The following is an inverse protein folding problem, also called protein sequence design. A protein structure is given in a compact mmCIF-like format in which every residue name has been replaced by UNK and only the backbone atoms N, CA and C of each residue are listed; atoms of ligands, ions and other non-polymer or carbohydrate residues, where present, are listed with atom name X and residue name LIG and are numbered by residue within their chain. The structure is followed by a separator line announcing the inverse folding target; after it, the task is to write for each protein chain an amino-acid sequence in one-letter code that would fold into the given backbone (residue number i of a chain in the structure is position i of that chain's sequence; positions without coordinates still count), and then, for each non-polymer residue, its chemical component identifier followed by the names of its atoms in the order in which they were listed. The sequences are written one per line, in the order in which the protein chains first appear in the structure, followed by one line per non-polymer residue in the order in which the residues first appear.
data_IF_857631530528
#
_entry.id   IF_857631530528
#
_cell.length_a   1.000
_cell.length_b   1.000
_cell.length_c   1.000
_cell.angle_alpha   90.00
_cell.angle_beta   90.00
_cell.angle_gamma   90.00
#
_symmetry.space_group_name_H-M   'P 1'
#
loop_
_entity.id
_entity.type
_entity.pdbx_description
1 polymer ?
#
# COMPACT_ATOMS: atom_id res chain seq x y z
N UNK A 1 4.42 10.98 0.23
CA UNK A 1 4.78 10.05 1.15
C UNK A 1 3.90 9.81 1.86
N UNK A 2 3.26 10.44 2.74
CA UNK A 2 2.11 10.15 3.81
C UNK A 2 1.19 9.50 3.12
N UNK A 3 0.61 9.77 1.78
CA UNK A 3 -0.46 9.35 1.19
C UNK A 3 -0.11 7.86 0.69
N UNK A 4 1.05 7.47 0.45
CA UNK A 4 1.24 6.26 0.33
C UNK A 4 1.06 5.51 1.82
N UNK A 5 1.92 5.68 2.49
CA UNK A 5 1.83 5.35 3.84
C UNK A 5 0.17 5.01 4.31
N UNK A 6 -0.85 5.97 4.22
CA UNK A 6 -2.07 5.88 4.53
C UNK A 6 -2.76 5.15 3.84
N UNK A 7 -2.44 4.98 2.44
CA UNK A 7 -3.03 4.22 1.30
C UNK A 7 -2.85 2.60 1.92
N UNK A 8 -1.48 2.22 2.65
CA UNK A 8 -1.25 1.07 2.92
C UNK A 8 -1.79 0.58 4.61
N UNK A 9 -1.76 1.44 5.32
CA UNK A 9 -2.79 1.51 6.17
C UNK A 9 -4.36 1.39 6.21
N UNK A 10 -4.80 1.99 5.07
CA UNK A 10 -6.26 1.66 5.06
C UNK A 10 -6.52 0.25 4.02
N UNK A 11 -5.47 -0.63 3.52
CA UNK A 11 -5.59 -1.88 2.51
C UNK A 11 -5.33 -2.95 4.00
N UNK A 12 -4.71 -2.88 4.53
CA UNK A 12 -3.74 -3.90 5.81
C UNK A 12 -4.53 -3.67 7.00
N UNK A 13 -4.54 -2.76 7.65
CA UNK A 13 -4.87 -2.77 9.22
C UNK A 13 -6.32 -2.11 9.25
N UNK A 14 -7.13 -1.21 8.67
CA UNK A 14 -8.43 -1.14 8.57
C UNK A 14 -9.77 -1.68 8.21
N UNK A 15 -10.64 -1.85 8.69
CA UNK A 15 -11.66 -2.44 8.33
C UNK A 15 -12.65 -1.38 7.83
N UNK A 16 -13.55 -1.39 6.42
CA UNK A 16 -14.44 -0.34 6.10
C UNK A 16 -15.34 0.79 8.01
N UNK A 17 -15.68 -0.51 8.72
CA UNK A 17 -16.05 0.20 10.12
C UNK A 17 -15.69 0.04 11.09
N UNK A 18 -15.34 0.84 11.82
CA UNK A 18 -14.69 0.51 13.68
C UNK A 18 -15.53 1.20 14.04
N UNK A 19 -16.22 0.66 15.02
CA UNK A 19 -17.06 1.05 16.31
C UNK A 19 -16.54 2.54 16.69
N UNK A 20 -15.76 2.64 17.20
CA UNK A 20 -15.17 3.87 18.09
C UNK A 20 -13.59 3.83 17.80
N UNK A 21 -13.31 5.30 18.06
CA UNK A 21 -11.63 5.56 17.95
C UNK A 21 -10.73 4.89 18.92
N UNK A 22 -11.03 4.38 19.53
CA UNK A 22 -9.68 3.50 20.76
C UNK A 22 -9.67 2.09 20.09
N UNK A 23 -10.44 1.68 19.34
CA UNK A 23 -10.66 0.25 18.19
C UNK A 23 -9.67 0.63 17.49
N UNK A 24 -9.55 2.06 16.50
CA UNK A 24 -9.05 2.32 15.81
C UNK A 24 -7.72 2.71 16.09
N UNK A 25 -7.57 3.26 17.18
CA UNK A 25 -6.19 3.73 18.03
C UNK A 25 -5.08 2.28 17.89
N UNK A 26 -5.68 1.66 18.78
CA UNK A 26 -5.24 0.17 18.94
C UNK A 26 -4.84 -0.89 17.62
N UNK A 27 -5.08 -0.86 16.75
CA UNK A 27 -5.35 -1.56 15.37
C UNK A 27 -4.04 -0.86 14.70
N UNK A 28 -4.06 0.59 14.67
CA UNK A 28 -2.92 1.77 13.10
C UNK A 28 -2.07 1.49 14.74
N UNK A 29 -2.01 1.40 16.06
CA UNK A 29 -0.42 0.94 16.67
C UNK A 29 -0.07 -0.26 16.62
N UNK A 30 -1.10 -1.07 16.87
CA UNK A 30 -0.31 -2.61 16.02
C UNK A 30 -0.03 -3.04 14.58
N UNK A 31 -0.31 -2.17 14.09
CA UNK A 31 0.27 -2.30 12.87
C UNK A 31 1.26 -1.90 12.17
N UNK A 32 1.66 -0.31 12.88
CA UNK A 32 2.66 0.60 13.04
C UNK A 32 3.68 -0.65 13.54
N UNK A 33 3.83 -1.13 14.60
CA UNK A 33 4.64 -1.84 15.37
C UNK A 33 4.99 -2.95 14.57
N UNK A 34 4.07 -3.60 14.21
CA UNK A 34 4.26 -5.02 12.71
C UNK A 34 5.64 -4.49 12.22
N UNK A 35 5.03 -3.35 11.58
CA UNK A 35 5.43 -2.87 10.01
C UNK A 35 7.05 -2.46 10.26
N UNK A 36 7.09 -1.67 11.25
CA UNK A 36 8.66 -1.21 12.04
C UNK A 36 9.30 -2.31 12.42
N UNK A 37 8.73 -3.18 13.17
CA UNK A 37 9.66 -4.55 13.41
C UNK A 37 9.56 -5.30 12.49
N UNK A 38 9.20 -5.53 11.31
CA UNK A 38 9.50 -5.90 9.81
C UNK A 38 10.16 -5.01 8.51
N UNK A 39 11.16 -3.83 9.20
CA UNK A 39 11.52 -3.38 8.44
C UNK A 39 11.25 -2.58 7.53
N UNK A 40 9.72 -2.86 6.98
CA UNK A 40 9.28 -2.68 5.81
C UNK A 40 9.29 -1.33 5.31
N UNK A 41 10.14 -1.05 4.12
CA UNK A 41 10.76 0.03 3.12
C UNK A 41 9.75 -0.35 1.88
N UNK A 42 9.30 1.43 1.46
CA UNK A 42 8.94 1.91 0.31
C UNK A 42 9.98 1.85 -0.88
N UNK A 43 10.16 0.99 -1.56
CA UNK A 43 10.84 0.83 -2.89
C UNK A 43 10.45 1.48 -4.17
N UNK A 44 10.76 2.53 -4.06
CA UNK A 44 10.53 3.87 -4.82
C UNK A 44 10.82 4.28 -6.28
N UNK A 45 11.72 2.24 -6.46
CA UNK A 45 12.25 2.49 -8.20
C UNK A 45 11.26 1.58 -9.24
N UNK A 46 10.89 2.81 -9.68
CA UNK A 46 9.98 2.14 -10.71
C UNK A 46 10.50 2.08 -12.08
N UNK A 47 11.03 0.73 -12.65
CA UNK A 47 11.99 0.82 -13.84
C UNK A 47 10.77 0.16 -14.88
N UNK A 48 11.75 0.48 -16.33
CA UNK A 48 10.70 0.05 -17.34
C UNK A 48 10.22 -1.31 -17.19
N UNK A 49 10.80 -2.07 -16.90
CA UNK A 49 10.64 -3.72 -16.79
C UNK A 49 9.58 -3.54 -15.83
N UNK A 50 9.47 -3.02 -15.04
CA UNK A 50 8.34 -2.58 -13.72
C UNK A 50 6.79 -2.77 -14.55
N UNK A 51 7.15 -1.45 -15.51
CA UNK A 51 6.35 -0.85 -16.07
C UNK A 51 5.36 -2.01 -16.92
N UNK A 52 6.58 -2.74 -17.70
CA UNK A 52 6.02 -3.77 -18.83
C UNK A 52 5.54 -4.81 -18.48
N UNK A 53 5.67 -5.33 -16.98
CA UNK A 53 4.97 -6.37 -16.26
C UNK A 53 3.61 -5.26 -15.81
N UNK A 54 3.90 -4.48 -15.19
CA UNK A 54 2.39 -4.10 -14.24
C UNK A 54 1.25 -3.10 -15.89
N UNK A 55 1.74 -2.54 -16.54
CA UNK A 55 0.50 -2.33 -17.74
C UNK A 55 1.07 -2.88 -19.07
N UNK A 56 1.08 -4.25 -19.28
CA UNK A 56 1.09 -5.14 -20.01
C UNK A 56 0.12 -4.63 -20.83
N UNK A 57 -1.43 -4.50 -20.23
CA UNK A 57 -2.63 -4.47 -20.71
C UNK A 57 -2.68 -2.95 -21.48
N UNK A 58 -2.11 -2.39 -21.25
CA UNK A 58 -2.16 -0.57 -21.23
C UNK A 58 -1.07 -0.68 -22.91
N UNK A 59 0.02 -1.48 -23.29
CA UNK A 59 0.79 -1.13 -24.11
C UNK A 59 0.55 -2.51 -25.29
N UNK A 60 -0.60 -2.79 -24.85
CA UNK A 60 -1.06 -4.37 -26.00
C UNK A 60 -1.80 -3.02 -27.48
N UNK A 61 -2.04 -2.26 -27.32
CA UNK A 61 -2.65 -1.42 -28.50
C UNK A 61 -2.07 -0.65 -29.26
N UNK A 62 -1.12 -1.24 -30.15
CA UNK A 62 -0.92 -0.24 -31.69
C UNK A 62 -1.00 -1.84 -32.61
N UNK A 63 -2.01 -1.78 -33.27
CA UNK A 63 -2.94 -2.19 -33.95
C UNK A 63 -1.95 -1.69 -35.10
N UNK A 64 -1.91 -2.11 -36.20
CA UNK A 64 -1.42 -1.95 -37.41
C UNK A 64 -2.10 -1.96 -38.75
#
# INVERSE_FOLDING_TARGET
MAEIELSILSRQALADRMPDQETLTREVSAWEQARNNAGVTIDWRFTTDNARIKLKRLYLSFDT
#
